data_IF_028070965482
#
_entry.id   IF_028070965482
#
_cell.length_a   1.000
_cell.length_b   1.000
_cell.length_c   1.000
_cell.angle_alpha   90.00
_cell.angle_beta   90.00
_cell.angle_gamma   90.00
#
_symmetry.space_group_name_H-M   'P 1'
#
loop_
_entity.id
_entity.type
_entity.pdbx_description
1 polymer ?
#
# COMPACT_ATOMS: atom_id res chain seq x y z
N UNK A 1 3.21 -33.42 3.89
CA UNK A 1 2.20 -32.52 4.81
C UNK A 1 0.79 -32.57 4.78
N UNK A 2 -0.34 -32.32 5.10
CA UNK A 2 -1.44 -32.31 5.02
C UNK A 2 -2.28 -30.85 4.86
N UNK A 3 -3.08 -30.67 3.80
CA UNK A 3 -3.31 -29.14 3.18
C UNK A 3 -3.34 -28.35 4.55
N UNK A 4 -4.14 -28.37 5.15
CA UNK A 4 -4.04 -27.26 6.18
C UNK A 4 -2.70 -26.68 6.76
N UNK A 5 -1.42 -27.66 6.66
CA UNK A 5 -0.22 -27.49 7.56
C UNK A 5 0.47 -26.57 6.47
N UNK A 6 0.47 -27.13 4.98
CA UNK A 6 0.98 -26.16 4.05
C UNK A 6 0.02 -24.66 3.60
N UNK A 7 -1.03 -24.73 4.60
CA UNK A 7 -2.30 -23.23 4.69
C UNK A 7 -1.34 -22.88 5.89
N UNK A 8 -0.93 -23.25 6.96
CA UNK A 8 -0.48 -22.37 7.90
C UNK A 8 0.67 -21.69 7.26
N UNK A 9 2.03 -22.73 6.67
CA UNK A 9 2.94 -22.13 6.59
C UNK A 9 3.14 -21.05 5.61
N UNK A 10 2.10 -21.05 4.73
CA UNK A 10 2.40 -20.31 3.11
C UNK A 10 1.35 -19.13 3.92
N UNK A 11 0.62 -19.22 4.45
CA UNK A 11 -0.32 -17.85 5.19
C UNK A 11 0.65 -16.58 5.81
N UNK A 12 1.61 -17.65 6.79
CA UNK A 12 2.54 -16.75 7.68
C UNK A 12 3.59 -16.03 6.74
N UNK A 13 4.21 -17.19 5.93
CA UNK A 13 4.90 -16.38 4.69
C UNK A 13 4.65 -15.12 4.04
N UNK A 14 2.98 -15.24 3.88
CA UNK A 14 2.74 -14.00 2.85
C UNK A 14 2.41 -12.84 3.72
N UNK A 15 2.66 -12.44 5.19
CA UNK A 15 2.27 -11.54 5.73
C UNK A 15 3.33 -10.28 5.49
N UNK A 16 4.33 -11.04 5.15
CA UNK A 16 5.64 -9.63 4.60
C UNK A 16 5.62 -8.92 3.33
N UNK A 17 3.93 -9.81 2.04
CA UNK A 17 3.77 -9.41 1.14
C UNK A 17 2.62 -7.84 1.83
N UNK A 18 2.83 -7.00 1.72
CA UNK A 18 1.74 -5.88 1.95
C UNK A 18 0.83 -4.89 0.84
N UNK A 19 -0.10 -5.62 0.88
CA UNK A 19 -1.09 -5.77 -0.34
C UNK A 19 -2.29 -5.14 0.41
N UNK A 20 -2.85 -5.65 1.58
CA UNK A 20 -3.90 -5.31 2.75
C UNK A 20 -3.50 -5.01 3.99
N UNK A 21 -4.67 -4.70 4.40
CA UNK A 21 -4.55 -3.98 5.80
C UNK A 21 -5.25 -5.01 6.99
N UNK A 22 -4.26 -6.22 7.70
CA UNK A 22 -5.02 -6.85 8.97
C UNK A 22 -3.32 -7.71 9.68
N UNK A 23 -2.55 -8.04 8.77
CA UNK A 23 -1.66 -9.19 9.39
C UNK A 23 -0.75 -8.63 10.67
N UNK A 24 -1.21 -8.48 11.87
CA UNK A 24 -0.74 -8.25 13.06
C UNK A 24 -1.24 -8.42 13.90
N UNK A 25 -2.37 -8.90 14.09
CA UNK A 25 -2.71 -9.57 15.75
C UNK A 25 -2.05 -10.56 16.53
N UNK A 26 -1.57 -10.81 17.90
CA UNK A 26 -1.08 -11.42 18.36
C UNK A 26 -1.31 -12.66 18.47
N UNK A 27 -0.90 -14.09 18.35
CA UNK A 27 -1.55 -15.29 18.41
C UNK A 27 -1.90 -15.33 19.56
N UNK A 28 -3.48 -15.85 19.71
CA UNK A 28 -5.01 -16.38 20.81
C UNK A 28 -4.95 -17.79 20.66
N UNK A 29 -5.11 -18.44 21.70
CA UNK A 29 -6.41 -19.37 21.59
C UNK A 29 -7.33 -19.50 22.90
N UNK A 30 -8.40 -20.00 22.53
CA UNK A 30 -9.08 -20.61 23.65
C UNK A 30 -9.14 -22.04 24.11
N UNK A 31 -8.28 -22.63 23.50
CA UNK A 31 -7.55 -24.28 23.78
C UNK A 31 -7.48 -24.12 25.82
N UNK A 32 -8.53 -24.55 26.17
CA UNK A 32 -8.04 -24.98 27.79
C UNK A 32 -8.16 -23.64 28.53
N UNK A 33 -9.06 -23.24 28.17
CA UNK A 33 -9.62 -21.27 28.49
C UNK A 33 -11.27 -21.28 28.14
N UNK A 34 -11.80 -20.25 29.34
CA UNK A 34 -12.86 -20.02 29.23
C UNK A 34 -12.76 -19.02 28.21
N UNK A 35 -14.05 -19.30 26.88
CA UNK A 35 -13.93 -17.99 26.21
C UNK A 35 -14.20 -18.30 24.58
N UNK A 36 -14.28 -17.62 23.91
CA UNK A 36 -14.28 -18.34 22.61
C UNK A 36 -13.41 -17.33 21.77
N UNK A 37 -12.64 -17.81 20.48
CA UNK A 37 -11.69 -17.01 19.79
C UNK A 37 -10.33 -17.66 19.48
N UNK A 38 -9.82 -17.81 18.28
CA UNK A 38 -8.66 -17.91 18.55
C UNK A 38 -8.03 -16.95 16.92
N UNK A 39 -6.76 -16.16 17.28
CA UNK A 39 -5.63 -15.93 16.12
C UNK A 39 -4.98 -17.12 15.51
N UNK A 40 -5.99 -17.55 14.16
CA UNK A 40 -5.04 -18.42 13.76
C UNK A 40 -4.58 -18.13 12.50
N UNK A 41 -3.52 -18.16 11.64
CA UNK A 41 -2.67 -17.46 10.19
C UNK A 41 -3.04 -18.03 9.19
N UNK A 42 -4.69 -18.03 9.11
CA UNK A 42 -5.51 -18.66 8.04
C UNK A 42 -5.24 -18.11 6.68
N UNK A 43 -4.76 -17.00 6.62
CA UNK A 43 -4.45 -16.39 5.93
C UNK A 43 -5.46 -15.04 5.22
N UNK A 44 -6.30 -15.20 5.86
CA UNK A 44 -7.79 -13.86 5.73
C UNK A 44 -6.81 -12.75 6.02
N UNK A 45 -7.07 -11.64 4.70
CA UNK A 45 -6.70 -10.63 5.09
C UNK A 45 -7.48 -9.64 4.71
N UNK A 46 -8.05 -7.89 5.16
CA UNK A 46 -9.13 -7.07 5.09
C UNK A 46 -8.35 -6.37 4.18
N UNK A 47 -9.36 -5.85 2.96
CA UNK A 47 -8.90 -4.82 2.02
C UNK A 47 -10.39 -3.59 1.63
N UNK A 48 -9.57 -2.82 1.63
CA UNK A 48 -10.75 -1.78 1.73
C UNK A 48 -10.81 -1.13 0.03
N UNK A 49 -12.37 -0.98 -0.80
CA UNK A 49 -12.24 -0.54 -1.99
C UNK A 49 -12.15 0.88 -1.63
N UNK A 50 -12.55 1.74 -2.56
CA UNK A 50 -12.14 2.90 -3.12
C UNK A 50 -14.01 3.70 -2.65
N UNK A 51 -14.75 2.58 -1.96
CA UNK A 51 -16.07 3.43 -1.61
C UNK A 51 -16.07 2.65 0.18
N UNK A 52 -14.98 2.15 0.49
CA UNK A 52 -14.96 1.99 2.55
C UNK A 52 -15.40 0.49 2.11
N UNK A 53 -15.79 -0.29 1.94
CA UNK A 53 -16.62 -1.99 2.05
C UNK A 53 -15.31 -2.38 2.41
N UNK A 54 -15.22 -2.96 2.91
CA UNK A 54 -14.04 -4.00 3.91
C UNK A 54 -14.22 -5.49 3.05
N UNK A 55 -13.20 -6.01 2.30
CA UNK A 55 -13.25 -7.23 1.45
C UNK A 55 -12.44 -8.10 2.17
N UNK A 56 -12.67 -9.19 2.20
CA UNK A 56 -11.95 -10.36 2.97
C UNK A 56 -11.32 -11.12 1.54
N UNK A 57 -9.88 -11.05 1.33
CA UNK A 57 -9.01 -12.02 0.74
C UNK A 57 -8.04 -13.08 1.44
N UNK A 58 -8.32 -14.48 0.89
CA UNK A 58 -7.44 -15.43 1.07
C UNK A 58 -5.79 -15.12 0.39
N UNK A 59 -5.20 -14.97 1.36
CA UNK A 59 -3.56 -14.18 1.07
C UNK A 59 -2.95 -15.28 1.76
N UNK A 60 -1.88 -15.55 0.23
CA UNK A 60 -1.36 -16.98 0.34
C UNK A 60 -0.05 -17.03 -0.32
N UNK A 61 1.04 -17.79 -0.03
CA UNK A 61 1.89 -18.07 -0.95
C UNK A 61 1.69 -19.37 -1.73
N UNK A 62 1.91 -19.95 -2.78
CA UNK A 62 1.91 -21.29 -3.66
C UNK A 62 2.69 -21.45 -3.52
N UNK A 63 3.85 -21.33 -3.00
CA UNK A 63 5.01 -21.68 -2.45
C UNK A 63 6.25 -20.62 -1.61
N UNK A 64 7.05 -21.01 -0.42
CA UNK A 64 7.74 -20.18 0.32
C UNK A 64 8.82 -20.64 -0.65
N UNK A 65 9.10 -21.73 -0.96
CA UNK A 65 10.42 -21.64 -1.54
C UNK A 65 11.03 -20.96 -2.72
N UNK A 66 12.33 -20.08 -2.24
CA UNK A 66 12.56 -19.73 -3.29
C UNK A 66 14.23 -19.67 -3.71
N UNK A 67 14.45 -19.32 -5.04
CA UNK A 67 15.86 -19.32 -5.48
C UNK A 67 16.70 -18.02 -5.28
N UNK A 68 15.99 -17.24 -4.69
CA UNK A 68 16.57 -16.26 -4.86
C UNK A 68 16.86 -15.88 -2.70
N UNK A 69 18.22 -14.98 -3.14
CA UNK A 69 18.66 -14.70 -1.66
C UNK A 69 18.45 -12.93 -1.10
N UNK A 70 17.32 -12.97 -0.83
CA UNK A 70 16.84 -11.53 -0.54
C UNK A 70 17.35 -10.72 0.42
N UNK A 71 17.88 -10.55 1.20
CA UNK A 71 18.59 -10.15 2.71
C UNK A 71 17.60 -9.86 3.22
N UNK A 72 16.30 -9.11 2.99
CA UNK A 72 15.69 -8.95 3.66
C UNK A 72 13.91 -10.02 3.98
N UNK A 73 14.29 -11.03 3.34
CA UNK A 73 12.98 -11.68 3.07
C UNK A 73 13.49 -13.07 4.03
N UNK A 74 12.70 -13.11 4.61
CA UNK A 74 12.03 -14.50 5.89
C UNK A 74 12.49 -15.92 4.47
N UNK A 75 11.68 -15.95 3.21
CA UNK A 75 11.68 -16.35 2.76
C UNK A 75 12.62 -16.82 1.64
N UNK A 76 13.67 -16.11 1.79
CA UNK A 76 15.11 -16.17 0.92
C UNK A 76 15.93 -17.77 0.89
N UNK A 77 16.33 -18.46 0.05
CA UNK A 77 17.23 -19.21 -0.34
C UNK A 77 17.43 -19.87 0.94
N UNK A 78 18.54 -19.27 1.90
CA UNK A 78 19.53 -19.19 2.59
C UNK A 78 19.21 -19.47 4.91
N UNK A 79 17.54 -19.23 4.12
CA UNK A 79 16.83 -19.22 5.84
C UNK A 79 16.27 -20.89 5.94
N UNK A 80 16.94 -20.54 7.02
CA UNK A 80 16.19 -22.18 7.85
C UNK A 80 14.46 -22.06 8.38
N UNK A 81 13.76 -22.05 7.21
CA UNK A 81 12.19 -22.43 8.05
C UNK A 81 11.53 -23.45 7.52
N UNK A 82 10.46 -23.23 8.26
CA UNK A 82 9.65 -24.47 7.47
C UNK A 82 9.00 -24.50 5.63
N UNK A 83 9.00 -25.40 4.87
CA UNK A 83 9.12 -24.74 3.77
C UNK A 83 7.90 -25.95 3.13
N UNK A 84 6.89 -24.92 2.27
CA UNK A 84 5.57 -25.80 2.34
C UNK A 84 5.38 -25.41 0.16
N UNK A 85 4.44 -25.98 -0.24
CA UNK A 85 4.15 -26.39 -1.61
C UNK A 85 2.98 -25.95 -1.88
N UNK A 86 1.83 -25.93 -2.58
CA UNK A 86 0.81 -26.27 -2.76
C UNK A 86 0.77 -26.61 -4.65
N UNK A 87 0.06 -27.52 -5.09
CA UNK A 87 -0.24 -27.46 -6.33
C UNK A 87 -1.54 -26.41 -7.02
N UNK A 88 -1.43 -26.05 -7.85
CA UNK A 88 -2.47 -25.26 -8.54
C UNK A 88 -3.84 -25.57 -8.03
N UNK A 89 -4.38 -26.67 -7.98
CA UNK A 89 -5.59 -27.61 -7.78
C UNK A 89 -5.83 -27.92 -6.35
N UNK A 90 -4.54 -27.58 -5.07
CA UNK A 90 -4.87 -27.24 -3.79
C UNK A 90 -5.28 -26.13 -3.86
N UNK A 91 -4.96 -24.87 -4.35
CA UNK A 91 -5.08 -23.44 -4.13
C UNK A 91 -6.60 -22.75 -4.57
N UNK A 92 -6.81 -23.68 -5.54
CA UNK A 92 -8.25 -23.63 -6.60
C UNK A 92 -9.17 -23.91 -5.30
N UNK A 93 -8.79 -25.67 -4.62
CA UNK A 93 -9.87 -26.26 -3.70
C UNK A 93 -9.74 -24.72 -2.40
N UNK A 94 -9.09 -24.74 -2.01
CA UNK A 94 -8.57 -23.55 -0.68
C UNK A 94 -9.59 -22.67 -1.23
N UNK A 95 -9.71 -21.74 -1.90
CA UNK A 95 -10.35 -20.40 -2.61
C UNK A 95 -11.61 -20.85 -2.62
N UNK A 96 -12.32 -22.20 -3.18
CA UNK A 96 -13.70 -22.26 -3.36
C UNK A 96 -14.35 -22.58 -2.48
N UNK A 97 -13.41 -23.71 -1.66
CA UNK A 97 -13.82 -23.53 0.09
C UNK A 97 -14.04 -22.51 1.18
N UNK A 98 -13.48 -21.47 1.01
CA UNK A 98 -13.47 -20.53 1.53
C UNK A 98 -13.86 -19.56 1.23
N UNK A 99 -14.22 -19.23 0.04
CA UNK A 99 -15.57 -18.66 -1.04
C UNK A 99 -16.95 -18.63 -0.71
N UNK A 100 -17.34 -20.56 -0.61
CA UNK A 100 -18.41 -20.62 -0.56
C UNK A 100 -18.98 -21.06 0.98
N UNK A 101 -17.89 -20.95 2.09
CA UNK A 101 -18.34 -20.49 3.25
C UNK A 101 -18.40 -19.17 3.97
N UNK A 102 -18.79 -18.16 3.09
CA UNK A 102 -18.43 -16.92 3.02
C UNK A 102 -17.26 -16.53 4.00
N UNK A 103 -15.99 -17.08 3.54
CA UNK A 103 -14.75 -16.70 4.27
C UNK A 103 -14.08 -15.37 3.78
N UNK A 104 -14.36 -15.48 2.47
CA UNK A 104 -13.68 -14.48 1.44
C UNK A 104 -14.50 -13.95 0.52
N UNK A 105 -13.88 -12.75 -0.14
CA UNK A 105 -14.75 -12.26 -1.34
C UNK A 105 -13.65 -12.85 -2.54
N UNK A 106 -12.69 -13.37 -2.38
CA UNK A 106 -11.55 -13.12 -3.48
C UNK A 106 -10.03 -13.90 -3.15
N UNK A 107 -9.14 -13.62 -3.60
CA UNK A 107 -7.93 -14.40 -3.51
C UNK A 107 -6.45 -13.22 -4.35
N UNK A 108 -5.63 -12.90 -3.04
CA UNK A 108 -4.63 -12.68 -3.45
C UNK A 108 -3.72 -13.95 -3.40
N UNK A 109 -2.84 -14.27 -4.48
CA UNK A 109 -1.90 -15.36 -4.76
C UNK A 109 -0.48 -14.93 -4.92
N UNK A 110 0.16 -14.84 -4.18
CA UNK A 110 2.30 -14.41 -4.63
C UNK A 110 3.08 -15.89 -4.26
N UNK A 111 4.15 -15.92 -4.59
CA UNK A 111 4.98 -17.20 -4.38
C UNK A 111 6.20 -16.79 -4.15
N UNK A 112 7.09 -17.59 -3.51
CA UNK A 112 8.88 -17.76 -3.94
C UNK A 112 9.03 -18.03 -5.53
N UNK A 113 9.90 -18.23 -5.82
CA UNK A 113 10.37 -18.48 -7.46
C UNK A 113 10.88 -19.79 -7.11
N UNK A 114 10.72 -20.57 -8.24
CA UNK A 114 11.22 -22.47 -7.93
C UNK A 114 11.25 -22.61 -9.63
N UNK A 115 12.62 -23.07 -9.79
CA UNK A 115 12.65 -24.06 -11.39
C UNK A 115 13.40 -22.59 -11.94
N UNK A 116 12.28 -22.09 -12.56
CA UNK A 116 12.97 -20.84 -13.25
C UNK A 116 11.20 -19.77 -12.85
N UNK A 117 11.97 -18.53 -13.01
CA UNK A 117 10.97 -17.38 -13.15
C UNK A 117 9.11 -17.78 -13.95
N UNK A 118 9.90 -18.20 -15.05
CA UNK A 118 8.38 -18.78 -16.28
C UNK A 118 7.55 -19.25 -15.88
N UNK A 119 8.41 -21.33 -15.30
CA UNK A 119 7.78 -22.08 -14.31
C UNK A 119 6.30 -21.61 -13.23
N UNK A 120 7.28 -20.86 -12.59
CA UNK A 120 6.88 -20.26 -11.52
C UNK A 120 5.57 -19.39 -12.04
N UNK A 121 5.20 -18.13 -12.74
CA UNK A 121 4.55 -17.50 -13.52
C UNK A 121 3.38 -18.05 -14.20
N UNK A 122 3.94 -19.52 -14.71
CA UNK A 122 2.78 -20.35 -15.33
C UNK A 122 2.31 -21.49 -14.27
N UNK A 123 2.68 -21.27 -12.78
CA UNK A 123 2.00 -22.29 -11.76
C UNK A 123 0.39 -21.22 -11.31
N UNK A 124 1.21 -20.05 -11.29
CA UNK A 124 0.40 -18.73 -10.94
C UNK A 124 -0.79 -18.32 -11.83
N UNK A 125 -0.41 -18.19 -12.82
CA UNK A 125 -1.44 -18.55 -14.31
C UNK A 125 -2.57 -19.58 -14.08
N UNK A 126 -1.73 -20.76 -14.36
CA UNK A 126 -2.71 -21.86 -13.95
C UNK A 126 -3.47 -21.98 -13.00
N UNK A 127 -3.50 -21.70 -11.80
CA UNK A 127 -4.60 -21.59 -10.66
C UNK A 127 -5.87 -20.37 -11.18
N UNK A 128 -5.53 -18.96 -11.56
CA UNK A 128 -6.42 -18.17 -12.29
C UNK A 128 -7.38 -18.53 -13.27
N UNK A 129 -6.75 -19.08 -14.36
CA UNK A 129 -7.40 -20.03 -15.06
C UNK A 129 -8.27 -21.28 -14.79
N UNK A 130 -7.73 -21.81 -14.23
CA UNK A 130 -8.56 -22.69 -13.38
C UNK A 130 -9.95 -22.43 -12.88
N UNK A 131 -9.79 -21.16 -11.80
CA UNK A 131 -10.62 -20.59 -11.31
C UNK A 131 -11.96 -20.08 -12.31
N UNK A 132 -10.91 -19.29 -13.33
CA UNK A 132 -11.94 -18.72 -14.68
C UNK A 132 -12.73 -19.60 -14.95
N UNK A 133 -12.19 -20.60 -15.86
CA UNK A 133 -12.82 -21.35 -16.97
C UNK A 133 -13.59 -22.70 -16.61
N UNK A 134 -12.91 -23.30 -15.83
CA UNK A 134 -13.00 -24.44 -15.16
C UNK A 134 -14.31 -24.46 -14.12
N UNK A 135 -14.15 -23.76 -12.88
CA UNK A 135 -14.78 -23.67 -12.04
C UNK A 135 -15.76 -22.17 -12.09
N UNK A 136 -15.61 -21.37 -13.06
CA UNK A 136 -16.39 -20.43 -13.17
C UNK A 136 -16.64 -18.88 -11.88
N UNK A 137 -15.36 -19.32 -11.56
CA UNK A 137 -15.19 -18.59 -10.02
C UNK A 137 -15.78 -16.67 -10.77
N UNK A 138 -16.19 -15.96 -10.19
CA UNK A 138 -16.40 -14.57 -10.69
C UNK A 138 -15.89 -13.59 -9.40
N UNK A 139 -15.41 -14.43 -8.18
CA UNK A 139 -14.81 -13.63 -7.19
C UNK A 139 -13.56 -12.56 -7.27
N UNK A 140 -12.92 -12.03 -6.03
CA UNK A 140 -11.37 -11.04 -6.91
C UNK A 140 -10.30 -11.74 -7.18
N UNK A 141 -9.71 -11.65 -8.13
CA UNK A 141 -7.87 -12.28 -7.85
C UNK A 141 -7.22 -11.00 -8.08
N UNK A 142 -6.34 -11.28 -6.90
CA UNK A 142 -4.98 -10.45 -7.53
C UNK A 142 -3.93 -11.38 -7.34
N UNK A 143 -2.79 -11.17 -8.51
CA UNK A 143 -1.64 -12.35 -8.57
C UNK A 143 -1.13 -11.15 -8.77
N UNK A 144 0.08 -11.53 -7.67
CA UNK A 144 1.79 -10.67 -7.40
C UNK A 144 2.37 -11.46 -8.97
N UNK A 145 3.22 -10.68 -10.16
CA UNK A 145 3.49 -10.98 -11.44
C UNK A 145 5.09 -10.89 -10.39
N UNK A 146 5.66 -12.38 -11.54
CA UNK A 146 7.32 -12.88 -11.41
C UNK A 146 8.07 -11.69 -12.38
N UNK A 147 8.74 -10.31 -12.19
CA UNK A 147 9.01 -9.51 -13.02
C UNK A 147 10.39 -10.07 -14.26
N UNK A 148 10.78 -11.21 -14.04
CA UNK A 148 12.07 -12.03 -14.91
C UNK A 148 11.17 -12.98 -15.32
N UNK A 149 9.68 -13.68 -15.56
CA UNK A 149 9.16 -13.60 -16.72
C UNK A 149 8.70 -13.70 -17.47
N UNK A 150 8.11 -14.50 -19.14
CA UNK A 150 8.38 -14.00 -20.01
C UNK A 150 7.11 -12.93 -20.18
N UNK A 151 7.48 -11.77 -20.83
CA UNK A 151 6.36 -10.86 -21.07
C UNK A 151 4.39 -11.61 -21.27
N UNK A 152 4.87 -12.51 -22.35
CA UNK A 152 3.62 -13.30 -22.60
C UNK A 152 2.97 -14.13 -20.95
N UNK A 153 3.49 -14.63 -20.49
CA UNK A 153 3.11 -14.68 -18.99
C UNK A 153 2.78 -13.91 -18.45
N UNK A 154 3.01 -12.87 -18.30
CA UNK A 154 2.55 -11.71 -17.15
C UNK A 154 1.05 -11.02 -18.06
N UNK A 155 1.25 -10.92 -19.79
CA UNK A 155 -0.22 -10.94 -20.52
C UNK A 155 -1.10 -11.95 -20.21
N UNK A 156 -0.94 -12.96 -20.29
CA UNK A 156 -2.06 -14.18 -19.43
C UNK A 156 -1.91 -13.91 -18.52
N UNK A 157 -1.59 -13.29 -17.42
CA UNK A 157 -2.38 -13.32 -15.79
C UNK A 157 -2.82 -12.40 -15.59
N UNK A 158 -3.21 -11.17 -16.52
CA UNK A 158 -3.76 -9.92 -16.94
C UNK A 158 -4.99 -10.17 -17.68
N UNK A 159 -5.56 -10.97 -18.05
CA UNK A 159 -6.33 -11.52 -18.92
C UNK A 159 -6.98 -12.49 -18.05
N UNK A 160 -6.77 -13.13 -17.03
CA UNK A 160 -7.57 -13.93 -15.62
C UNK A 160 -7.57 -12.91 -14.74
N UNK A 161 -6.85 -12.41 -13.92
CA UNK A 161 -6.75 -11.79 -12.61
C UNK A 161 -7.60 -10.05 -12.29
N UNK A 162 -8.27 -9.38 -11.49
CA UNK A 162 -8.73 -8.63 -11.46
C UNK A 162 -7.30 -7.39 -11.44
N UNK A 163 -6.95 -8.04 -10.41
CA UNK A 163 -5.41 -6.75 -10.12
C UNK A 163 -4.12 -7.41 -10.59
N UNK A 164 -2.96 -6.76 -10.73
CA UNK A 164 -1.58 -7.38 -10.75
C UNK A 164 -0.66 -6.41 -10.29
N UNK A 165 0.21 -7.06 -9.41
CA UNK A 165 0.98 -6.56 -8.48
C UNK A 165 2.58 -7.01 -8.74
N UNK A 166 3.55 -5.97 -9.17
CA UNK A 166 5.47 -5.88 -9.83
C UNK A 166 5.87 -5.48 -8.61
N UNK A 167 6.62 -6.29 -7.38
CA UNK A 167 7.35 -5.74 -6.22
C UNK A 167 8.54 -4.65 -6.86
N UNK A 168 8.90 -3.32 -6.60
CA UNK A 168 10.06 -2.59 -6.56
C UNK A 168 10.85 -3.29 -5.61
N UNK A 169 10.22 -3.15 -4.43
CA UNK A 169 11.22 -3.94 -3.46
C UNK A 169 11.69 -3.04 -2.48
N UNK A 170 12.97 -1.86 -3.35
CA UNK A 170 13.67 -1.17 -2.81
C UNK A 170 13.32 0.28 -3.33
N UNK A 171 13.45 1.31 -3.20
CA UNK A 171 13.61 2.71 -3.34
C UNK A 171 14.73 3.01 -4.69
N UNK A 172 15.97 2.34 -4.53
CA UNK A 172 17.14 2.84 -4.74
C UNK A 172 17.61 1.42 -5.87
N UNK A 173 18.37 1.48 -7.20
CA UNK A 173 19.10 0.44 -7.50
C UNK A 173 19.92 0.49 -6.54
N UNK A 174 20.43 1.17 -6.24
CA UNK A 174 22.18 1.01 -5.53
C UNK A 174 21.60 -0.35 -4.29
N UNK A 175 20.83 0.36 -3.58
CA UNK A 175 19.92 -0.83 -3.07
C UNK A 175 19.07 -2.05 -3.15
N UNK A 176 18.85 -2.31 -4.70
CA UNK A 176 18.37 -3.59 -5.07
C UNK A 176 19.69 -4.16 -5.13
N UNK A 177 20.46 -3.91 -6.22
CA UNK A 177 21.49 -4.66 -6.50
C UNK A 177 22.08 -5.36 -5.37
N UNK A 178 22.43 -4.38 -3.77
CA UNK A 178 23.34 -4.91 -2.48
C UNK A 178 22.38 -6.16 -1.79
N UNK A 179 21.12 -5.86 -1.52
CA UNK A 179 20.22 -6.34 -0.63
C UNK A 179 18.98 -7.96 -1.49
N UNK A 180 19.23 -7.72 -2.89
CA UNK A 180 18.56 -8.64 -3.56
C UNK A 180 18.90 -8.73 -5.04
N UNK A 181 20.40 -9.10 -5.01
CA UNK A 181 21.24 -8.93 -6.55
C UNK A 181 20.58 -9.89 -7.63
N UNK A 182 19.63 -10.61 -7.29
CA UNK A 182 19.28 -11.74 -7.88
C UNK A 182 18.11 -11.03 -9.08
N UNK A 183 17.48 -9.91 -8.57
CA UNK A 183 16.66 -8.88 -8.96
C UNK A 183 17.18 -7.77 -9.89
N UNK A 184 16.26 -7.57 -11.01
CA UNK A 184 16.81 -6.66 -12.08
C UNK A 184 16.11 -5.59 -11.82
N UNK A 185 16.39 -4.60 -11.85
CA UNK A 185 15.20 -2.74 -12.05
C UNK A 185 14.63 -2.76 -13.41
N UNK A 186 15.74 -3.41 -14.71
CA UNK A 186 15.38 -3.33 -16.14
C UNK A 186 14.03 -4.34 -16.05
N UNK A 187 13.85 -5.49 -15.72
CA UNK A 187 12.85 -6.69 -15.86
C UNK A 187 11.85 -5.93 -15.04
N UNK A 188 12.00 -5.75 -13.75
CA UNK A 188 10.72 -4.70 -13.11
C UNK A 188 9.99 -3.87 -13.49
N UNK A 189 10.80 -2.78 -14.28
CA UNK A 189 10.04 -1.63 -15.19
C UNK A 189 9.63 -2.14 -16.31
N UNK A 190 10.05 -3.49 -17.00
CA UNK A 190 9.65 -4.07 -18.27
C UNK A 190 8.41 -4.99 -17.59
N UNK A 191 8.09 -5.54 -16.94
CA UNK A 191 6.90 -6.12 -16.71
C UNK A 191 6.01 -5.07 -15.76
N UNK A 192 6.09 -3.81 -15.16
CA UNK A 192 4.69 -3.18 -15.36
C UNK A 192 4.70 -2.62 -16.51
N UNK A 193 5.21 -1.95 -17.34
CA UNK A 193 5.30 -1.33 -18.67
C UNK A 193 4.19 -2.65 -19.44
N UNK A 194 4.81 -3.94 -19.12
CA UNK A 194 3.75 -4.30 -20.47
C UNK A 194 2.45 -4.74 -19.52
N UNK A 195 2.06 -5.09 -18.48
CA UNK A 195 0.68 -4.67 -17.52
C UNK A 195 0.09 -3.35 -17.88
N UNK A 196 1.07 -2.09 -17.83
CA UNK A 196 0.62 -1.10 -18.21
C UNK A 196 -0.24 -0.72 -19.70
N UNK A 197 0.74 -1.17 -20.60
CA UNK A 197 0.08 -1.29 -22.03
C UNK A 197 -0.87 -2.15 -22.03
N UNK A 198 -0.87 -3.56 -21.14
CA UNK A 198 -2.50 -4.29 -21.41
C UNK A 198 -3.41 -3.03 -20.83
N UNK A 199 -3.24 -2.96 -20.06
CA UNK A 199 -4.60 -1.95 -19.44
C UNK A 199 -5.08 -1.03 -20.39
N UNK A 200 -4.42 -0.28 -20.99
CA UNK A 200 -4.29 0.60 -21.37
C UNK A 200 -5.21 0.22 -22.77
N UNK A 201 -4.70 -1.13 -23.27
CA UNK A 201 -5.34 -1.69 -24.89
C UNK A 201 -6.68 -2.28 -24.60
N UNK A 202 -6.91 -2.38 -23.27
CA UNK A 202 -8.47 -3.09 -22.71
C UNK A 202 -9.04 -2.40 -22.53
N UNK A 203 -9.01 -1.19 -22.35
CA UNK A 203 -9.84 0.39 -22.13
C UNK A 203 -9.93 1.18 -23.19
N UNK A 204 -9.26 1.25 -24.06
CA UNK A 204 -9.49 2.00 -25.45
C UNK A 204 -9.96 0.99 -26.57
N UNK A 205 -9.91 -0.28 -26.91
CA UNK A 205 -9.91 -1.00 -27.60
C UNK A 205 -11.85 -1.87 -27.60
N UNK A 206 -12.49 -1.38 -28.21
CA UNK A 206 -13.58 -1.78 -28.18
C UNK A 206 -13.81 -3.02 -28.41
N UNK A 207 -14.03 -4.24 -27.75
CA UNK A 207 -14.59 -5.77 -27.85
C UNK A 207 -12.55 -6.43 -27.43
N UNK A 208 -11.76 -5.75 -27.00
CA UNK A 208 -10.65 -6.02 -26.60
C UNK A 208 -11.30 -6.94 -24.94
N UNK A 209 -10.10 -8.20 -24.82
CA UNK A 209 -10.41 -8.72 -23.12
C UNK A 209 -10.55 -8.14 -22.14
N UNK A 210 -11.35 -8.13 -21.16
CA UNK A 210 -10.66 -7.59 -20.13
C UNK A 210 -9.00 -7.95 -19.71
N UNK A 211 -8.73 -6.87 -19.05
CA UNK A 211 -7.08 -6.98 -18.79
C UNK A 211 -7.12 -5.95 -17.36
N UNK A 212 -6.90 -7.06 -16.12
CA UNK A 212 -6.45 -6.16 -14.87
C UNK A 212 -7.45 -4.98 -14.22
N UNK A 213 -8.68 -5.57 -14.48
CA UNK A 213 -9.74 -4.22 -14.88
C UNK A 213 -9.36 -3.56 -13.28
N UNK A 214 -8.86 -3.95 -12.12
CA UNK A 214 -8.63 -3.24 -10.85
C UNK A 214 -7.16 -2.57 -11.27
N UNK A 215 -6.59 -2.86 -12.02
CA UNK A 215 -5.18 -1.77 -11.70
C UNK A 215 -4.03 -2.68 -12.07
N UNK A 216 -2.66 -2.24 -11.96
CA UNK A 216 -1.64 -2.40 -11.30
C UNK A 216 -1.36 -1.51 -9.86
N UNK A 217 -0.23 -2.30 -9.15
CA UNK A 217 -0.20 -1.88 -7.84
C UNK A 217 2.00 -2.38 -7.49
N UNK A 218 2.05 -1.58 -6.36
CA UNK A 218 3.69 -2.55 -6.22
C UNK A 218 3.80 -2.26 -5.22
N UNK A 219 5.19 -2.62 -4.46
CA UNK A 219 5.74 -2.55 -2.80
C UNK A 219 6.57 -2.50 -2.84
N UNK A 220 7.21 -1.48 -1.98
CA UNK A 220 8.53 -0.99 -1.44
C UNK A 220 8.41 -1.57 0.37
N UNK A 221 9.75 -1.57 0.42
CA UNK A 221 10.35 -2.39 1.76
C UNK A 221 10.94 -0.44 2.02
N UNK A 222 10.73 -0.09 3.45
CA UNK A 222 11.01 0.62 3.92
C UNK A 222 11.99 0.67 5.28
N UNK A 223 13.25 1.65 5.49
CA UNK A 223 14.11 1.27 6.62
C UNK A 223 14.81 -0.28 6.34
N UNK A 224 14.67 -0.74 5.44
CA UNK A 224 15.81 -2.19 5.13
C UNK A 224 17.37 -1.44 4.34
N UNK A 225 17.37 -0.17 4.56
CA UNK A 225 18.34 0.88 4.19
C UNK A 225 18.57 2.25 4.59
N UNK A 226 19.37 2.91 4.37
CA UNK A 226 19.70 4.69 4.68
C UNK A 226 18.94 5.34 3.72
N UNK A 227 17.68 4.87 2.70
CA UNK A 227 17.30 5.32 1.88
C UNK A 227 15.83 6.67 2.66
N UNK A 228 16.18 7.47 2.47
CA UNK A 228 15.49 8.64 3.14
C UNK A 228 13.98 8.70 2.50
N UNK A 229 12.96 9.53 3.14
CA UNK A 229 11.67 9.53 2.63
C UNK A 229 11.49 10.49 1.23
N UNK A 230 12.33 11.62 1.40
CA UNK A 230 12.54 12.33 -0.05
C UNK A 230 12.88 11.02 -1.21
N UNK A 231 13.73 10.44 -1.07
CA UNK A 231 14.11 9.92 -2.47
C UNK A 231 12.81 8.23 -2.67
N UNK A 232 12.21 8.08 -1.68
CA UNK A 232 10.77 7.37 -1.30
C UNK A 232 9.69 7.57 -2.18
N UNK A 233 9.67 8.91 -1.78
CA UNK A 233 8.57 9.74 -2.46
C UNK A 233 8.58 9.77 -3.82
N UNK A 234 9.75 10.49 -4.42
CA UNK A 234 10.54 10.63 -5.47
C UNK A 234 9.99 9.82 -6.69
N UNK A 235 10.58 8.42 -6.21
CA UNK A 235 10.48 6.72 -6.65
C UNK A 235 9.03 6.66 -6.94
N UNK A 236 8.34 7.17 -5.58
CA UNK A 236 6.70 6.53 -5.98
C UNK A 236 5.83 7.44 -6.96
N UNK A 237 6.49 8.45 -6.81
CA UNK A 237 5.59 9.68 -7.44
C UNK A 237 6.19 9.42 -9.25
N UNK A 238 7.66 9.27 -9.84
CA UNK A 238 7.76 8.43 -10.71
C UNK A 238 6.80 7.32 -11.20
N UNK A 239 6.69 6.01 -10.23
CA UNK A 239 6.26 5.20 -10.63
C UNK A 239 4.49 5.33 -11.61
N UNK A 240 4.00 6.45 -10.63
CA UNK A 240 2.45 6.90 -10.52
C UNK A 240 2.31 7.35 -12.04
N UNK A 241 3.35 8.46 -12.49
CA UNK A 241 3.33 8.94 -13.90
C UNK A 241 3.89 7.85 -14.69
N UNK A 242 4.96 7.16 -14.80
CA UNK A 242 4.99 6.38 -15.64
C UNK A 242 4.32 4.80 -15.91
N UNK A 243 3.64 4.74 -15.01
CA UNK A 243 3.04 3.32 -14.91
C UNK A 243 1.47 3.07 -14.69
N UNK A 244 1.02 4.19 -14.44
CA UNK A 244 -0.21 4.86 -13.71
C UNK A 244 -0.76 3.83 -12.94
N UNK A 245 0.13 3.41 -11.63
CA UNK A 245 -0.37 2.98 -10.72
C UNK A 245 -1.32 3.26 -9.85
N UNK A 246 -2.24 2.18 -9.63
CA UNK A 246 -3.23 2.80 -8.41
C UNK A 246 -3.12 2.94 -6.87
N UNK A 247 -1.47 2.00 -6.90
CA UNK A 247 -1.03 2.17 -5.47
C UNK A 247 0.14 1.58 -5.04
N UNK A 248 0.81 2.77 -4.38
CA UNK A 248 2.29 1.94 -3.71
C UNK A 248 2.04 1.73 -1.98
N UNK A 249 2.44 0.54 -1.86
CA UNK A 249 1.99 -0.05 -0.31
C UNK A 249 4.13 0.18 0.32
N UNK A 250 4.18 0.73 1.08
CA UNK A 250 5.11 0.89 1.88
C UNK A 250 4.99 0.03 3.18
N UNK A 251 5.96 -1.07 2.95
CA UNK A 251 6.14 -2.48 4.14
C UNK A 251 7.21 -1.67 4.95
N UNK A 252 7.09 -1.30 6.25
CA UNK A 252 8.17 -1.69 7.35
C UNK A 252 9.15 -2.48 7.18
N UNK A 253 10.50 -2.72 7.25
CA UNK A 253 10.70 -3.35 7.30
C UNK A 253 11.08 -4.08 8.54
N UNK A 254 11.24 -5.11 8.83
CA UNK A 254 10.72 -6.70 10.01
C UNK A 254 12.23 -7.42 9.68
N UNK A 255 12.73 -7.35 10.71
CA UNK A 255 13.73 -7.81 11.14
C UNK A 255 13.25 -9.52 10.63
N UNK A 256 14.54 -10.43 10.00
CA UNK A 256 14.06 -11.89 9.60
C UNK A 256 15.11 -12.24 10.87
N UNK A 257 14.80 -13.63 11.61
CA UNK A 257 15.72 -14.44 12.22
C UNK A 257 16.60 -14.59 11.33
N UNK A 258 18.10 -14.54 12.16
CA UNK A 258 19.32 -14.85 11.34
C UNK A 258 19.75 -13.95 10.17
N UNK A 259 19.12 -12.06 10.44
CA UNK A 259 19.01 -11.50 9.82
C UNK A 259 20.57 -11.06 9.01
N UNK A 260 20.88 -10.85 8.21
CA UNK A 260 22.11 -10.91 7.66
C UNK A 260 22.73 -9.28 8.20
N UNK A 261 24.07 -9.00 8.53
CA UNK A 261 24.50 -7.49 8.95
C UNK A 261 24.86 -6.79 7.82
N UNK A 262 23.98 -6.92 6.43
CA UNK A 262 24.23 -6.03 5.43
C UNK A 262 22.25 -5.49 5.30
N UNK A 263 21.15 -5.81 6.26
CA UNK A 263 20.32 -4.99 6.83
C UNK A 263 20.45 -4.60 8.27
N UNK A 264 19.68 -3.38 8.65
CA UNK A 264 19.51 -3.39 10.23
C UNK A 264 18.85 -4.32 11.46
N UNK A 265 19.08 -4.37 12.26
CA UNK A 265 18.83 -5.53 13.05
C UNK A 265 17.74 -5.24 13.55
N UNK A 266 17.23 -3.69 13.84
CA UNK A 266 16.42 -3.32 14.68
C UNK A 266 15.34 -2.69 12.97
N UNK A 267 13.47 -2.76 13.79
CA UNK A 267 12.52 -2.25 12.36
C UNK A 267 12.63 -0.68 12.58
N UNK A 268 12.04 0.28 11.83
CA UNK A 268 12.44 1.20 12.08
C UNK A 268 10.73 1.72 12.69
N UNK A 269 10.74 2.69 12.98
CA UNK A 269 9.63 3.19 13.22
C UNK A 269 8.19 3.08 13.06
N UNK A 270 6.96 2.50 12.81
CA UNK A 270 6.18 2.32 12.29
C UNK A 270 5.12 3.51 12.05
N UNK A 271 5.72 4.62 12.74
CA UNK A 271 5.02 6.22 12.72
C UNK A 271 5.70 6.37 11.30
N UNK A 272 7.05 5.84 10.42
CA UNK A 272 7.14 6.11 9.28
C UNK A 272 6.64 5.78 7.98
N UNK A 273 6.23 4.43 8.36
CA UNK A 273 5.54 4.03 6.99
C UNK A 273 3.85 4.65 7.22
N UNK A 274 3.54 4.93 8.49
CA UNK A 274 2.45 6.01 8.81
C UNK A 274 2.79 7.52 7.66
N UNK A 275 3.65 7.70 8.06
CA UNK A 275 3.55 9.08 7.68
C UNK A 275 3.85 9.44 6.09
N UNK A 276 4.42 8.13 5.77
CA UNK A 276 4.57 7.55 4.35
C UNK A 276 3.52 7.31 3.33
N UNK A 277 2.37 6.88 4.05
CA UNK A 277 1.35 6.57 3.17
C UNK A 277 0.32 7.74 3.41
N UNK A 278 0.65 8.36 4.58
CA UNK A 278 -0.22 9.95 4.71
C UNK A 278 0.27 10.68 3.65
N UNK A 279 1.48 10.95 3.13
CA UNK A 279 2.35 11.69 2.14
C UNK A 279 1.68 11.15 0.62
N UNK A 280 1.89 9.76 0.85
CA UNK A 280 1.26 9.16 -0.55
C UNK A 280 -0.37 9.79 -1.16
N UNK A 281 -1.11 9.97 0.44
CA UNK A 281 -2.48 10.14 0.06
C UNK A 281 -2.26 11.93 -0.29
N UNK A 282 -1.41 12.46 -0.07
CA UNK A 282 -1.64 13.70 -0.85
C UNK A 282 -1.22 13.80 -2.01
N UNK A 283 -0.27 13.32 -2.09
CA UNK A 283 0.45 13.11 -3.88
C UNK A 283 -0.81 12.73 -4.86
N UNK A 284 -1.47 11.71 -4.35
CA UNK A 284 -2.54 11.08 -5.15
C UNK A 284 -3.77 11.93 -5.35
N UNK A 285 -4.33 12.33 -3.71
CA UNK A 285 -5.64 12.76 -3.40
C UNK A 285 -5.61 13.99 -3.33
N UNK A 286 -4.39 14.65 -3.24
CA UNK A 286 -4.69 16.09 -2.86
C UNK A 286 -3.36 16.65 -4.19
N UNK A 287 -2.89 15.94 -5.26
CA UNK A 287 -2.08 16.75 -6.40
C UNK A 287 -0.75 17.62 -5.67
N UNK A 288 -0.48 17.14 -4.44
CA UNK A 288 1.33 17.29 -3.77
C UNK A 288 2.27 16.78 -4.84
N UNK A 289 3.06 17.24 -5.17
CA UNK A 289 4.07 17.08 -5.85
C UNK A 289 4.92 16.18 -4.49
N UNK A 290 6.22 15.46 -4.79
CA UNK A 290 7.23 15.04 -3.56
C UNK A 290 7.70 16.27 -2.85
N UNK A 291 8.61 16.81 -4.25
CA UNK A 291 9.11 17.94 -3.40
C UNK A 291 8.64 19.15 -3.11
N UNK A 292 6.97 18.83 -2.82
CA UNK A 292 6.73 20.30 -2.03
C UNK A 292 6.27 19.67 -0.68
N UNK A 293 6.80 18.34 -0.22
CA UNK A 293 6.49 17.30 0.81
C UNK A 293 7.68 17.88 1.40
N UNK A 294 8.74 17.34 0.96
CA UNK A 294 9.63 17.52 1.14
C UNK A 294 11.04 18.03 0.13
N UNK A 295 11.86 19.36 0.30
CA UNK A 295 11.84 20.13 -0.51
C UNK A 295 13.61 19.89 -0.61
N UNK A 296 14.18 18.84 -0.08
CA UNK A 296 15.35 18.09 -0.10
C UNK A 296 15.48 17.01 0.63
N UNK A 297 17.04 16.47 0.60
CA UNK A 297 17.04 15.00 1.10
C UNK A 297 16.49 14.87 2.56
N UNK A 298 16.06 13.87 3.21
CA UNK A 298 15.57 13.94 4.51
C UNK A 298 14.44 12.94 4.37
N UNK A 299 13.79 13.33 5.99
CA UNK A 299 12.68 11.79 6.27
C UNK A 299 11.84 12.82 6.77
N UNK A 300 10.49 12.39 6.70
CA UNK A 300 9.22 13.25 7.21
C UNK A 300 8.67 13.38 8.59
N UNK A 301 9.06 14.28 9.21
CA UNK A 301 8.12 14.37 10.40
C UNK A 301 7.44 13.39 11.30
N UNK A 302 8.14 13.17 12.13
CA UNK A 302 7.06 11.80 12.96
C UNK A 302 6.09 12.52 13.91
N UNK A 303 6.57 13.52 14.67
CA UNK A 303 5.57 14.46 15.36
C UNK A 303 4.11 15.16 14.78
N UNK A 304 4.18 15.33 13.87
CA UNK A 304 3.22 16.07 12.99
C UNK A 304 3.22 15.00 11.40
N UNK A 305 1.59 15.55 10.86
CA UNK A 305 1.41 15.00 9.84
C UNK A 305 1.70 15.56 8.53
N UNK A 306 2.32 15.39 7.63
CA UNK A 306 2.78 15.78 6.05
C UNK A 306 2.30 16.81 5.85
N UNK A 307 0.60 16.86 5.90
CA UNK A 307 -0.06 17.95 5.04
C UNK A 307 0.06 19.26 6.33
N UNK A 308 -0.04 19.22 7.61
CA UNK A 308 0.28 19.66 8.46
C UNK A 308 2.04 20.72 8.40
N UNK A 309 2.68 19.81 8.60
CA UNK A 309 3.65 20.26 8.27
C UNK A 309 4.39 20.94 6.91
N UNK A 310 3.90 20.61 5.83
CA UNK A 310 3.88 21.78 4.69
C UNK A 310 3.69 23.01 5.11
N UNK A 311 1.82 22.85 5.69
CA UNK A 311 1.48 24.20 6.24
C UNK A 311 2.11 24.87 6.76
N UNK A 312 3.12 24.44 7.80
CA UNK A 312 4.01 25.29 8.69
C UNK A 312 5.21 25.67 7.81
N UNK A 313 5.74 25.05 7.10
CA UNK A 313 7.19 25.39 6.30
C UNK A 313 6.34 26.26 5.52
N UNK A 314 5.27 26.57 4.29
CA UNK A 314 4.94 27.82 3.71
C UNK A 314 3.94 28.80 4.00
N UNK A 315 4.47 29.44 5.26
CA UNK A 315 3.58 30.30 5.89
C UNK A 315 3.06 31.35 5.23
N UNK A 316 3.61 31.66 3.86
CA UNK A 316 3.31 32.75 2.47
C UNK A 316 1.90 32.42 2.10
N UNK A 317 1.24 31.22 2.19
CA UNK A 317 0.07 31.11 1.46
C UNK A 317 -0.67 31.17 2.75
N UNK A 318 -0.91 31.30 3.94
CA UNK A 318 -1.13 31.27 4.80
C UNK A 318 -1.58 32.72 5.57
N UNK A 319 -2.68 33.02 6.02
CA UNK A 319 -4.75 32.11 6.33
C UNK A 319 -4.48 32.19 4.75
N UNK A 320 -5.35 31.32 4.25
CA UNK A 320 -6.22 31.24 3.28
C UNK A 320 -7.48 31.96 3.74
N UNK A 321 -8.31 32.82 2.55
CA UNK A 321 -9.39 33.06 2.73
C UNK A 321 -10.20 32.50 2.04
N UNK A 322 -10.99 31.61 2.69
CA UNK A 322 -12.31 30.25 2.17
C UNK A 322 -13.64 31.02 1.56
N UNK A 323 -13.72 32.53 1.24
CA UNK A 323 -14.31 33.13 0.32
C UNK A 323 -13.35 33.16 -1.21
N UNK A 324 -12.48 33.37 -1.74
CA UNK A 324 -11.45 33.85 -2.61
C UNK A 324 -10.98 32.46 -2.90
N UNK A 325 -10.04 32.07 -1.95
CA UNK A 325 -9.08 31.15 -2.11
C UNK A 325 -9.93 30.08 -3.28
N UNK A 326 -8.88 29.43 -4.11
CA UNK A 326 -9.22 28.13 -5.22
C UNK A 326 -9.42 27.03 -4.46
N UNK A 327 -10.42 25.90 -5.26
CA UNK A 327 -10.49 24.84 -4.62
C UNK A 327 -9.57 24.04 -4.43
N UNK A 328 -8.00 23.52 -4.55
CA UNK A 328 -6.75 23.68 -4.32
C UNK A 328 -6.34 23.88 -3.50
N UNK A 329 -6.14 25.14 -2.83
CA UNK A 329 -5.36 25.51 -1.92
C UNK A 329 -6.54 25.50 -0.95
N UNK A 330 -7.90 25.86 -0.64
CA UNK A 330 -8.90 24.91 0.54
C UNK A 330 -8.37 23.63 0.64
N UNK A 331 -7.89 22.73 -0.21
CA UNK A 331 -7.95 21.14 0.44
C UNK A 331 -6.47 21.19 1.12
N UNK A 332 -5.67 21.99 0.58
CA UNK A 332 -4.34 22.11 1.13
C UNK A 332 -3.92 22.53 2.90
N UNK A 333 -5.50 23.00 3.04
CA UNK A 333 -5.54 24.00 4.62
C UNK A 333 -5.74 22.47 5.22
N UNK A 334 -4.81 22.03 6.64
CA UNK A 334 -4.62 21.07 7.73
C UNK A 334 -6.27 20.98 8.24
N UNK A 335 -6.76 20.22 8.11
CA UNK A 335 -8.00 19.74 8.54
C UNK A 335 -9.00 19.82 8.04
N UNK A 336 -9.08 20.36 6.56
CA UNK A 336 -10.01 19.94 5.45
C UNK A 336 -9.48 19.24 4.58
N UNK A 337 -10.81 18.61 4.26
CA UNK A 337 -9.98 17.46 3.15
C UNK A 337 -11.23 17.83 1.76
N UNK A 338 -10.34 17.32 0.98
CA UNK A 338 -10.72 17.43 -0.85
C UNK A 338 -12.26 17.87 -0.79
N UNK A 339 -13.35 16.57 -0.28
CA UNK A 339 -14.85 16.94 -0.40
C UNK A 339 -15.10 17.87 0.31
N UNK A 340 -14.80 18.44 1.24
CA UNK A 340 -15.12 19.55 1.98
C UNK A 340 -15.03 20.90 1.37
N UNK A 341 -13.53 20.59 1.09
CA UNK A 341 -13.20 21.83 0.40
C UNK A 341 -14.00 22.02 -1.49
N UNK A 342 -14.19 21.19 -1.96
CA UNK A 342 -15.63 21.28 -2.86
C UNK A 342 -17.16 21.73 -2.50
N UNK A 343 -16.94 20.98 -1.46
CA UNK A 343 -18.79 21.38 -0.80
C UNK A 343 -18.31 23.08 0.01
N UNK A 344 -17.23 23.58 0.57
CA UNK A 344 -17.13 25.03 0.20
C UNK A 344 -17.04 25.88 -0.67
N UNK A 345 -16.26 25.25 -1.75
CA UNK A 345 -16.60 26.33 -2.83
C UNK A 345 -18.33 26.49 -3.83
N UNK A 346 -18.73 25.03 -3.52
CA UNK A 346 -20.27 25.03 -3.74
C UNK A 346 -21.21 26.08 -2.94
N UNK A 347 -21.01 26.06 -1.83
CA UNK A 347 -21.71 26.81 -0.51
C UNK A 347 -21.05 28.50 -0.90
N UNK A 348 -20.15 28.64 -1.08
CA UNK A 348 -19.78 30.29 -1.19
C UNK A 348 -20.25 30.72 -2.69
N UNK A 349 -21.08 30.38 -3.33
CA UNK A 349 -22.23 30.35 -4.41
C UNK A 349 -23.43 30.99 -3.68
N UNK A 350 -23.76 30.30 -3.17
CA UNK A 350 -25.13 30.37 -2.20
C UNK A 350 -24.66 31.87 -0.80
N UNK A 351 -23.61 31.67 -0.18
CA UNK A 351 -23.60 32.73 0.91
C UNK A 351 -22.17 32.54 1.27
N UNK A 352 -22.05 34.04 1.74
CA UNK A 352 -20.13 33.74 2.45
C UNK A 352 -20.04 33.02 3.25
N UNK A 353 -18.91 32.19 3.60
CA UNK A 353 -18.51 31.46 4.15
C UNK A 353 -18.41 32.26 5.51
N UNK A 354 -18.58 31.10 6.77
CA UNK A 354 -18.74 31.31 7.79
C UNK A 354 -17.73 30.09 8.69
N UNK A 355 -17.36 30.64 9.87
CA UNK A 355 -16.69 29.26 10.95
C UNK A 355 -17.53 28.02 10.67
N UNK A 356 -19.06 28.54 11.21
CA UNK A 356 -19.98 27.37 11.69
C UNK A 356 -20.53 26.30 10.69
N UNK A 357 -19.51 26.84 8.92
CA UNK A 357 -19.90 26.25 8.01
C UNK A 357 -19.00 24.86 7.96
N UNK A 358 -18.07 25.42 8.55
CA UNK A 358 -16.81 23.90 8.38
C UNK A 358 -16.87 23.41 9.76
N UNK A 359 -17.66 23.53 11.17
CA UNK A 359 -18.29 22.53 11.82
C UNK A 359 -19.32 21.62 11.20
N UNK A 360 -20.22 21.92 10.39
CA UNK A 360 -21.39 21.24 9.94
C UNK A 360 -20.76 20.47 8.88
N UNK A 361 -19.37 20.79 8.31
CA UNK A 361 -19.28 20.01 7.11
C UNK A 361 -17.75 18.99 7.74
N UNK A 362 -17.94 18.71 8.97
CA UNK A 362 -17.07 18.15 10.24
C UNK A 362 -15.28 18.34 9.54
N UNK A 363 -15.08 19.55 9.36
CA UNK A 363 -13.57 19.74 9.38
C UNK A 363 -13.31 19.55 10.81
N UNK A 364 -11.78 19.25 10.57
CA UNK A 364 -11.10 19.08 11.96
C UNK A 364 -10.36 20.74 12.05
N UNK A 365 -11.62 21.30 12.86
CA UNK A 365 -11.02 23.33 13.44
C UNK A 365 -9.95 22.84 14.11
N UNK A 366 -9.29 22.69 15.11
CA UNK A 366 -8.43 22.69 15.96
C UNK A 366 -7.40 22.42 14.86
N UNK A 367 -6.97 21.69 13.98
CA UNK A 367 -6.01 21.59 12.99
C UNK A 367 -6.31 22.92 11.59
N UNK A 368 -7.73 23.50 11.64
CA UNK A 368 -7.92 24.16 10.53
C UNK A 368 -7.69 25.94 11.03
N UNK A 369 -8.23 25.97 12.25
CA UNK A 369 -7.72 27.66 13.03
C UNK A 369 -7.05 28.50 12.38
N UNK A 370 -5.98 27.94 12.57
CA UNK A 370 -4.16 28.96 12.22
C UNK A 370 -4.22 29.38 10.93
N UNK A 371 -4.89 28.47 10.01
CA UNK A 371 -4.77 28.73 8.84
C UNK A 371 -5.44 28.78 8.23
N UNK A 372 -6.67 29.51 8.11
CA UNK A 372 -8.11 29.53 7.73
C UNK A 372 -8.54 31.46 8.08
N UNK A 373 -9.51 32.08 6.96
CA UNK A 373 -10.06 32.93 7.12
C UNK A 373 -11.52 32.87 6.50
N UNK A 374 -12.46 33.30 7.58
CA UNK A 374 -13.85 33.31 6.96
C UNK A 374 -14.39 34.80 7.09
N UNK A 375 -15.66 34.55 6.84
CA UNK A 375 -16.58 35.75 7.09
C UNK A 375 -16.66 36.62 8.54
N UNK A 376 -16.64 35.72 9.54
CA UNK A 376 -16.88 36.12 10.59
C UNK A 376 -15.68 35.59 12.23
N UNK A 377 -14.37 34.94 11.27
CA UNK A 377 -13.61 34.43 11.72
C UNK A 377 -11.94 34.96 11.01
N UNK A 378 -11.69 35.21 12.19
CA UNK A 378 -9.88 36.10 11.54
C UNK A 378 -8.86 35.31 12.43
N UNK A 379 -7.59 34.36 12.50
CA UNK A 379 -6.78 33.53 13.22
C UNK A 379 -6.17 34.70 14.15
N UNK A 380 -6.44 34.29 15.02
CA UNK A 380 -5.53 35.39 16.32
C UNK A 380 -3.90 34.89 15.89
N UNK A 381 -3.59 33.31 16.32
CA UNK A 381 -2.60 32.44 15.99
C UNK A 381 -1.61 32.23 14.90
N UNK A 382 -2.21 33.05 13.24
CA UNK A 382 -1.73 33.35 12.21
C UNK A 382 -0.34 34.05 12.07
N UNK A 383 -0.39 35.03 13.65
CA UNK A 383 1.12 35.57 13.74
C UNK A 383 2.11 34.77 14.40
N UNK A 384 1.32 33.53 14.87
CA UNK A 384 2.42 33.41 15.67
C UNK A 384 3.39 32.24 14.71
N UNK A 385 4.93 32.18 15.85
CA UNK A 385 5.88 31.14 14.75
C UNK A 385 5.91 29.93 14.52
N UNK A 386 6.06 29.66 13.70
CA UNK A 386 5.31 28.01 13.05
C UNK A 386 5.92 26.99 14.29
N UNK A 387 7.11 27.15 14.96
CA UNK A 387 7.56 26.12 15.72
C UNK A 387 6.44 26.22 16.85
N UNK A 388 5.96 27.37 17.62
CA UNK A 388 4.86 27.54 18.46
C UNK A 388 3.64 26.62 17.90
N UNK A 389 3.36 27.19 16.64
CA UNK A 389 2.15 26.02 15.88
C UNK A 389 2.53 24.77 16.33
N UNK A 390 3.91 24.16 15.67
CA UNK A 390 4.16 23.04 15.48
C UNK A 390 4.03 22.34 17.11
N UNK A 391 4.56 22.61 18.27
CA UNK A 391 3.87 22.41 19.52
C UNK A 391 2.37 22.13 20.03
N UNK A 392 1.84 23.26 19.58
CA UNK A 392 0.51 23.10 19.92
C UNK A 392 -0.49 21.99 19.08
N UNK A 393 0.31 21.91 18.01
CA UNK A 393 -0.59 21.05 17.17
C UNK A 393 -0.03 19.72 16.58
N UNK A 394 0.89 18.99 17.70
CA UNK A 394 1.64 17.81 17.57
C UNK A 394 1.26 17.07 17.71
N UNK A 395 0.88 15.77 17.82
CA UNK A 395 0.38 14.32 18.29
C UNK A 395 1.78 14.26 19.34
N UNK A 396 0.99 14.21 20.32
CA UNK A 396 1.94 13.46 21.27
C UNK A 396 2.12 12.13 20.48
N UNK A 397 3.77 11.68 20.29
CA UNK A 397 3.71 10.46 20.05
C UNK A 397 3.86 8.95 20.42
N UNK A 398 2.40 8.36 20.61
CA UNK A 398 2.17 7.70 21.50
C UNK A 398 3.07 6.19 20.21
N UNK A 399 4.23 5.91 20.86
CA UNK A 399 4.29 4.81 19.97
C UNK A 399 4.01 3.76 19.73
N UNK A 400 3.04 3.30 18.96
CA UNK A 400 2.57 1.85 18.52
C UNK A 400 3.25 0.99 18.33
N UNK A 401 3.27 0.16 19.74
CA UNK A 401 4.71 -0.77 19.97
C UNK A 401 4.16 -1.92 18.91
N UNK A 402 4.84 -2.45 18.51
CA UNK A 402 4.80 -3.65 17.74
C UNK A 402 4.49 -4.86 18.74
N UNK A 403 3.44 -5.54 18.86
CA UNK A 403 2.93 -6.99 19.80
C UNK A 403 2.36 -8.19 18.58
#
# INVERSE_FOLDING_TARGET
MQLIDKLTVLADAAKYDVSCASSGAPKRSSKGKDGLGATNGMGICHSFTPDGRCVALLKILLTNFCLYDCQYCVNRRSSDVPRARFTPEEVVTLTLDFYRRNCISGLFLSSGIIRSADYTMEQLNRVAKLLREEHGFRGYIHLKTIPDADPLLIEEAGRYADRLSVNIELPTEASLIRLAPEKQVVTIKQAMHSIHQGEHQAREEKGSPRFAPAGQSTQMIVGADATDDSTILHTAQSLYGDYRLRRVYYSAFSPIPHSPNTVPFEAPPLLREHRLYQADFLMRGYGFAAGELLSGPGNLALDIDPKLAWALNNREHFPVDLNRAEPAMIARVPGIGVLSAQRLVSLRRQKRIRYEDLTRLRCALEKAKPFIVTHDYRPQLATRESLLLRQQLSETPQQMALW
#
